data_IF_419455197531
#
_entry.id   IF_419455197531
#
_cell.length_a   1.000
_cell.length_b   1.000
_cell.length_c   1.000
_cell.angle_alpha   90.00
_cell.angle_beta   90.00
_cell.angle_gamma   90.00
#
_symmetry.space_group_name_H-M   'P 1'
#
loop_
_entity.id
_entity.type
_entity.pdbx_description
1 polymer ?
#
# COMPACT_ATOMS: atom_id res chain seq x y z
N UNK A 1 -16.40 -7.28 17.47
CA UNK A 1 -16.13 -7.20 16.38
C UNK A 1 -16.66 -8.80 15.91
N UNK A 2 -15.73 -9.27 15.77
CA UNK A 2 -16.21 -11.30 15.33
C UNK A 2 -17.77 -11.49 15.73
N UNK A 3 -18.33 -11.06 16.65
CA UNK A 3 -19.64 -11.53 17.14
C UNK A 3 -20.48 -10.89 16.08
N UNK A 4 -20.65 -9.52 16.01
CA UNK A 4 -21.22 -8.83 15.01
C UNK A 4 -21.01 -9.23 13.97
N UNK A 5 -20.22 -9.85 13.29
CA UNK A 5 -19.70 -10.69 11.54
C UNK A 5 -20.26 -12.25 11.71
N UNK A 6 -20.36 -12.55 12.69
CA UNK A 6 -21.57 -14.13 12.25
C UNK A 6 -22.61 -13.44 12.96
N UNK A 7 -22.83 -12.56 13.65
CA UNK A 7 -24.03 -12.09 13.55
C UNK A 7 -24.97 -11.80 12.30
N UNK A 8 -24.33 -10.80 11.97
CA UNK A 8 -24.84 -10.35 10.30
C UNK A 8 -25.18 -11.28 9.08
N UNK A 9 -24.71 -12.28 9.60
CA UNK A 9 -24.91 -13.62 8.50
C UNK A 9 -26.31 -14.35 9.04
N UNK A 10 -26.63 -13.63 9.79
CA UNK A 10 -28.03 -14.39 10.25
C UNK A 10 -29.29 -13.27 10.05
N UNK A 11 -28.91 -12.64 9.50
CA UNK A 11 -30.00 -11.53 9.26
C UNK A 11 -30.37 -12.13 7.73
N UNK A 12 -32.04 -11.61 7.43
CA UNK A 12 -32.50 -12.27 6.66
C UNK A 12 -32.63 -10.99 5.54
N UNK A 13 -32.34 -9.87 6.03
CA UNK A 13 -32.29 -8.39 5.42
C UNK A 13 -31.23 -7.75 4.70
N UNK A 14 -30.75 -7.87 3.69
CA UNK A 14 -29.54 -7.40 3.04
C UNK A 14 -28.98 -6.31 3.32
N UNK A 15 -29.97 -5.35 3.59
CA UNK A 15 -29.63 -3.42 3.56
C UNK A 15 -29.03 -3.60 4.76
N UNK A 16 -29.84 -4.19 5.43
CA UNK A 16 -29.72 -4.32 7.26
C UNK A 16 -27.89 -5.09 7.80
N UNK A 17 -27.56 -5.92 6.24
CA UNK A 17 -26.51 -6.94 7.10
C UNK A 17 -25.41 -5.98 6.26
N UNK A 18 -25.61 -4.86 5.27
CA UNK A 18 -24.55 -4.38 4.76
C UNK A 18 -24.35 -3.12 5.35
N UNK A 19 -25.37 -2.63 6.55
CA UNK A 19 -25.17 -1.43 7.19
C UNK A 19 -24.18 -1.89 8.27
N UNK A 20 -24.71 -2.91 9.39
CA UNK A 20 -23.64 -3.68 9.96
C UNK A 20 -22.06 -3.90 9.57
N UNK A 21 -22.12 -4.57 8.42
CA UNK A 21 -20.57 -4.92 7.59
C UNK A 21 -19.88 -3.52 7.41
N UNK A 22 -20.71 -2.78 7.16
CA UNK A 22 -19.71 -1.04 6.45
C UNK A 22 -19.48 -0.68 7.94
N UNK A 23 -20.08 -0.81 9.30
CA UNK A 23 -20.19 0.07 10.54
C UNK A 23 -18.79 -1.13 11.14
N UNK A 24 -18.60 -2.41 11.00
CA UNK A 24 -17.77 -3.18 11.40
C UNK A 24 -16.46 -2.83 10.62
N UNK A 25 -16.26 -2.44 9.69
CA UNK A 25 -15.27 -1.85 8.47
C UNK A 25 -14.43 -1.03 8.90
N UNK A 26 -15.38 0.33 9.32
CA UNK A 26 -15.16 1.49 9.96
C UNK A 26 -14.59 1.34 11.21
N UNK A 27 -15.05 0.62 12.48
CA UNK A 27 -14.51 0.55 13.31
C UNK A 27 -13.24 -0.42 13.37
N UNK A 28 -13.04 -1.24 12.78
CA UNK A 28 -11.81 -2.22 12.40
C UNK A 28 -10.70 -0.95 12.11
N UNK A 29 -11.05 -0.23 11.33
CA UNK A 29 -10.10 1.28 10.65
C UNK A 29 -9.88 1.88 11.68
N UNK A 30 -10.65 2.05 12.73
CA UNK A 30 -10.82 3.38 13.76
C UNK A 30 -9.58 2.65 14.54
N UNK A 31 -9.72 1.55 14.82
CA UNK A 31 -9.44 0.43 16.11
C UNK A 31 -7.68 0.58 15.95
N UNK A 32 -7.53 0.13 14.47
CA UNK A 32 -5.78 0.24 14.30
C UNK A 32 -5.09 1.10 13.75
N UNK A 33 -6.06 2.26 13.89
CA UNK A 33 -4.95 3.32 13.03
C UNK A 33 -3.82 3.57 14.38
N UNK A 34 -3.10 3.86 13.25
CA UNK A 34 -1.56 3.95 14.55
C UNK A 34 -1.51 2.91 16.05
N UNK A 35 -2.40 1.48 16.07
CA UNK A 35 -2.02 1.01 17.18
C UNK A 35 -1.62 -0.54 16.78
N UNK A 36 -0.01 -0.90 16.72
CA UNK A 36 0.04 -1.57 16.49
C UNK A 36 -0.24 -3.09 17.64
N UNK A 37 -0.14 -2.79 18.89
CA UNK A 37 -1.12 -4.00 19.34
C UNK A 37 -2.31 -4.36 19.26
N UNK A 38 -3.12 -3.37 18.83
CA UNK A 38 -4.57 -3.69 18.14
C UNK A 38 -4.39 -4.63 16.90
N UNK A 39 -3.77 -4.26 15.83
CA UNK A 39 -3.01 -5.25 15.28
C UNK A 39 -2.53 -6.44 15.14
N UNK A 40 -1.88 -6.65 16.40
CA UNK A 40 -1.35 -7.64 16.70
C UNK A 40 -3.18 -8.07 17.40
N UNK A 41 -3.52 -7.67 18.02
CA UNK A 41 -4.90 -8.50 18.51
C UNK A 41 -5.45 -9.31 17.78
N UNK A 42 -6.17 -8.78 16.46
CA UNK A 42 -6.74 -8.85 15.14
C UNK A 42 -6.12 -9.92 14.75
N UNK A 43 -4.75 -10.15 14.44
CA UNK A 43 -4.20 -11.02 13.39
C UNK A 43 -4.55 -12.56 14.78
N UNK A 44 -4.49 -12.58 16.04
CA UNK A 44 -4.57 -13.43 16.81
C UNK A 44 -5.92 -14.14 17.17
N UNK A 45 -7.12 -12.75 16.67
CA UNK A 45 -8.43 -13.01 16.89
C UNK A 45 -9.31 -13.22 15.61
N UNK A 46 -8.27 -14.36 14.87
CA UNK A 46 -8.88 -13.91 13.16
C UNK A 46 -9.23 -12.74 12.48
N UNK A 47 -9.67 -11.90 12.97
CA UNK A 47 -10.15 -11.02 12.22
C UNK A 47 -10.13 -10.76 10.87
N UNK A 48 -8.73 -10.53 10.48
CA UNK A 48 -8.15 -10.95 9.08
C UNK A 48 -9.46 -11.55 8.08
N UNK A 49 -8.99 -13.01 8.48
CA UNK A 49 -9.99 -13.92 8.06
C UNK A 49 -11.38 -14.18 7.88
N UNK A 50 -11.74 -12.91 9.00
CA UNK A 50 -12.87 -12.81 8.79
C UNK A 50 -13.31 -11.70 7.66
N UNK A 51 -12.67 -10.74 7.92
CA UNK A 51 -12.46 -9.64 6.79
C UNK A 51 -12.46 -10.18 5.44
N UNK A 52 -11.41 -11.14 5.23
CA UNK A 52 -11.48 -11.65 3.87
C UNK A 52 -12.52 -12.49 3.63
N UNK A 53 -13.43 -13.15 4.43
CA UNK A 53 -14.34 -13.77 4.24
C UNK A 53 -15.56 -12.74 3.25
N UNK A 54 -15.76 -12.13 4.27
CA UNK A 54 -16.76 -10.62 3.77
C UNK A 54 -16.46 -10.32 2.40
N UNK A 55 -15.21 -10.06 1.83
CA UNK A 55 -15.11 -9.85 0.89
C UNK A 55 -15.11 -10.83 -0.27
N UNK A 56 -15.02 -12.26 -0.12
CA UNK A 56 -15.01 -13.38 -1.17
C UNK A 56 -16.49 -13.98 -0.76
N UNK A 57 -17.24 -13.77 0.26
CA UNK A 57 -18.54 -14.89 0.37
C UNK A 57 -19.74 -13.44 0.43
N UNK A 58 -19.52 -13.13 1.75
CA UNK A 58 -20.66 -12.45 2.36
C UNK A 58 -20.92 -11.20 1.42
N UNK A 59 -20.70 -10.34 0.90
CA UNK A 59 -20.42 -9.51 0.05
C UNK A 59 -20.61 -9.53 -1.40
N UNK A 60 -21.82 -8.72 -2.38
CA UNK A 60 -21.53 -8.97 -3.90
C UNK A 60 -20.88 -7.86 -4.12
N UNK A 61 -20.18 -8.12 -5.41
CA UNK A 61 -19.15 -7.55 -6.13
C UNK A 61 -19.13 -5.84 -5.71
N UNK A 62 -20.23 -5.82 -6.68
CA UNK A 62 -21.02 -4.21 -6.75
C UNK A 62 -21.37 -3.44 -5.49
N UNK A 63 -21.75 -4.07 -4.06
CA UNK A 63 -22.05 -3.36 -2.74
C UNK A 63 -20.83 -3.30 -1.90
N UNK A 64 -19.81 -3.87 -2.15
CA UNK A 64 -18.26 -3.33 -1.93
C UNK A 64 -17.64 -1.82 -2.00
N UNK A 65 -17.62 -1.28 -0.94
CA UNK A 65 -17.41 0.32 -0.69
C UNK A 65 -16.22 0.24 -0.21
N UNK A 66 -15.31 1.90 -0.46
CA UNK A 66 -14.26 1.94 -0.09
C UNK A 66 -13.91 1.37 1.78
N UNK A 67 -14.93 1.51 2.45
CA UNK A 67 -14.81 1.26 4.06
C UNK A 67 -14.27 -0.28 4.00
N UNK A 68 -14.89 -0.64 3.19
CA UNK A 68 -14.82 -2.48 3.37
C UNK A 68 -12.89 -3.01 3.21
N UNK A 69 -12.89 -2.22 1.73
CA UNK A 69 -11.13 -2.34 1.74
C UNK A 69 -10.23 -1.30 2.86
N UNK A 70 -11.03 -0.33 3.26
CA UNK A 70 -9.91 0.28 3.95
C UNK A 70 -9.33 -0.35 5.14
N UNK A 71 -10.54 -1.24 5.77
CA UNK A 71 -10.34 -2.30 7.05
C UNK A 71 -8.50 -2.93 6.45
N UNK A 72 -8.79 -3.38 5.59
CA UNK A 72 -7.54 -4.41 5.15
C UNK A 72 -5.96 -3.48 5.07
N UNK A 73 -6.63 -2.27 4.58
CA UNK A 73 -5.17 -1.34 3.71
C UNK A 73 -4.50 -1.19 5.12
N UNK A 74 -5.54 -0.84 6.16
CA UNK A 74 -4.94 -0.52 7.62
C UNK A 74 -4.12 -1.17 8.16
N UNK A 75 -4.47 -2.80 8.10
CA UNK A 75 -3.48 -3.50 8.12
C UNK A 75 -2.14 -3.03 7.21
N UNK A 76 -1.79 -2.99 6.20
CA UNK A 76 -1.13 -2.70 5.30
C UNK A 76 0.01 -1.45 5.51
N UNK A 77 -0.86 -0.88 6.13
CA UNK A 77 -0.24 0.59 6.24
C UNK A 77 0.69 0.76 7.06
N UNK A 78 -0.06 0.57 8.67
CA UNK A 78 -0.06 0.37 9.84
C UNK A 78 0.77 -0.37 10.46
N UNK A 79 0.88 -1.74 9.76
CA UNK A 79 1.46 -3.26 10.09
C UNK A 79 2.79 -2.71 9.90
N UNK A 80 3.65 -3.76 10.80
CA UNK A 80 5.15 -4.09 10.61
C UNK A 80 5.14 -5.23 8.97
N UNK A 81 6.55 -5.21 9.04
CA UNK A 81 7.06 -6.02 8.21
C UNK A 81 6.07 -7.50 8.12
N UNK A 82 6.20 -8.14 9.50
CA UNK A 82 6.25 -9.45 9.60
C UNK A 82 4.73 -9.38 9.47
N UNK A 83 3.81 -8.72 9.93
CA UNK A 83 2.51 -8.56 10.33
C UNK A 83 1.99 -8.29 8.77
N UNK A 84 2.67 -7.76 7.81
CA UNK A 84 2.40 -7.65 6.43
C UNK A 84 2.62 -8.38 5.80
N UNK A 85 3.77 -9.50 6.04
CA UNK A 85 3.74 -10.81 5.20
C UNK A 85 3.08 -12.23 5.61
N UNK A 86 2.38 -11.74 7.24
CA UNK A 86 1.24 -12.04 7.48
C UNK A 86 -0.17 -11.89 6.64
N UNK A 87 -0.54 -10.90 6.02
CA UNK A 87 -1.28 -10.67 5.28
C UNK A 87 -1.47 -11.21 3.97
N UNK A 88 0.16 -11.07 3.38
CA UNK A 88 0.32 -11.90 2.26
C UNK A 88 -0.32 -13.21 2.43
N UNK A 89 0.41 -14.07 3.40
CA UNK A 89 0.18 -15.37 3.85
C UNK A 89 -1.23 -15.96 3.76
N UNK A 90 -2.11 -15.54 4.20
CA UNK A 90 -3.60 -15.78 4.07
C UNK A 90 -3.95 -15.04 3.29
N UNK A 91 -3.46 -14.92 1.86
CA UNK A 91 -4.26 -14.93 1.01
C UNK A 91 -5.21 -13.11 0.49
N UNK A 92 -4.77 -12.59 1.30
CA UNK A 92 -5.40 -11.21 1.03
C UNK A 92 -5.65 -10.59 -0.36
N UNK A 93 -3.98 -10.55 -1.07
CA UNK A 93 -3.54 -10.05 -2.60
C UNK A 93 -4.89 -11.08 -3.26
N UNK A 94 -5.08 -12.26 -3.34
CA UNK A 94 -5.90 -13.17 -3.82
C UNK A 94 -7.31 -12.51 -3.97
N UNK A 95 -7.77 -12.53 -2.95
CA UNK A 95 -9.16 -12.37 -2.14
C UNK A 95 -9.36 -11.04 -2.75
N UNK A 96 -8.57 -9.75 -2.47
CA UNK A 96 -9.32 -8.73 -2.92
C UNK A 96 -8.94 -8.40 -4.99
N UNK A 97 -7.99 -8.99 -5.42
CA UNK A 97 -7.70 -8.36 -6.48
C UNK A 97 -8.85 -8.10 -7.42
N UNK A 98 -10.03 -8.61 -7.48
CA UNK A 98 -10.98 -8.35 -7.88
C UNK A 98 -11.61 -7.31 -8.40
N UNK A 99 -11.07 -6.34 -7.11
CA UNK A 99 -11.96 -5.35 -6.71
C UNK A 99 -11.20 -4.26 -7.23
N UNK A 100 -9.90 -4.30 -8.35
CA UNK A 100 -9.05 -3.81 -9.00
C UNK A 100 -10.30 -3.06 -10.17
N UNK A 101 -11.19 -4.01 -10.67
CA UNK A 101 -12.37 -3.47 -11.82
C UNK A 101 -13.62 -2.63 -11.28
N UNK A 102 -13.15 -2.17 -10.17
CA UNK A 102 -14.37 -1.53 -9.37
C UNK A 102 -14.85 -0.31 -10.06
N UNK A 103 -15.93 0.30 -10.12
CA UNK A 103 -16.49 1.66 -10.64
C UNK A 103 -15.93 2.58 -9.79
N UNK A 104 -15.67 2.23 -8.50
CA UNK A 104 -15.74 3.12 -7.54
C UNK A 104 -14.25 3.56 -7.60
N UNK A 105 -13.35 4.41 -7.59
CA UNK A 105 -12.19 5.29 -7.69
C UNK A 105 -11.47 4.73 -6.39
N UNK A 106 -12.32 5.23 -5.45
CA UNK A 106 -11.41 4.77 -3.88
C UNK A 106 -11.32 3.65 -3.98
N UNK A 107 -12.03 2.22 -4.22
CA UNK A 107 -12.52 1.19 -4.32
C UNK A 107 -10.78 0.50 -4.69
N UNK A 108 -10.91 1.10 -5.65
CA UNK A 108 -9.67 0.38 -6.97
C UNK A 108 -8.15 0.67 -6.54
N UNK A 109 -8.52 2.22 -5.49
CA UNK A 109 -7.04 2.84 -5.42
C UNK A 109 -7.10 2.08 -4.21
N UNK A 110 -7.57 2.06 -2.86
CA UNK A 110 -7.50 1.39 -2.05
C UNK A 110 -6.88 -0.07 -2.36
N UNK A 111 -7.74 -0.97 -2.89
CA UNK A 111 -7.17 -2.49 -3.70
C UNK A 111 -5.54 -2.07 -4.02
N UNK A 112 -5.70 -1.27 -4.68
CA UNK A 112 -3.94 -1.77 -5.31
C UNK A 112 -3.07 -1.03 -4.58
N UNK A 113 -3.16 -0.20 -3.38
CA UNK A 113 -2.66 -0.40 -2.00
C UNK A 113 -2.60 -1.24 -1.12
N UNK A 114 -3.29 -1.85 -1.11
CA UNK A 114 -3.43 -3.06 -0.26
C UNK A 114 -2.52 -3.99 -0.87
N UNK A 115 -2.61 -4.39 -2.40
CA UNK A 115 -1.72 -4.99 -3.11
C UNK A 115 -0.51 -4.31 -2.85
N UNK A 116 -0.24 -3.36 -3.23
CA UNK A 116 1.39 -2.56 -3.10
C UNK A 116 2.20 -3.26 -1.72
N UNK A 117 1.25 -2.94 -0.72
CA UNK A 117 1.77 -3.34 0.65
C UNK A 117 2.09 -4.37 0.46
N UNK A 118 1.14 -5.67 0.02
CA UNK A 118 1.65 -7.01 0.40
C UNK A 118 2.86 -7.72 -0.55
N UNK A 119 2.71 -7.15 -1.88
CA UNK A 119 4.20 -7.43 -2.88
C UNK A 119 5.59 -6.68 -2.30
N UNK A 120 5.55 -5.20 -1.58
CA UNK A 120 6.65 -4.92 -1.30
C UNK A 120 7.30 -4.95 -0.36
N UNK A 121 6.62 -5.85 0.98
CA UNK A 121 7.20 -6.77 2.15
C UNK A 121 8.49 -7.72 1.86
N UNK A 122 8.32 -8.56 0.67
CA UNK A 122 8.93 -9.11 0.16
C UNK A 122 10.27 -9.22 0.29
N UNK A 123 10.78 -8.25 -0.08
CA UNK A 123 12.11 -7.42 -0.10
C UNK A 123 12.57 -6.56 0.96
N UNK A 124 11.78 -6.19 2.18
CA UNK A 124 12.38 -5.36 3.03
C UNK A 124 12.40 -6.04 3.92
N UNK A 125 13.78 -6.94 4.25
CA UNK A 125 14.19 -7.32 5.28
C UNK A 125 14.61 -6.69 6.33
N UNK A 126 14.91 -5.33 6.41
CA UNK A 126 15.45 -4.71 6.87
C UNK A 126 14.86 -3.88 8.22
N UNK A 127 14.97 -4.04 9.29
CA UNK A 127 13.75 -2.69 10.00
C UNK A 127 13.45 -1.39 9.91
N UNK A 128 14.00 -0.62 9.09
CA UNK A 128 13.76 0.78 8.64
C UNK A 128 14.00 0.16 7.12
N UNK A 129 12.03 0.73 6.64
CA UNK A 129 11.95 1.25 5.19
C UNK A 129 12.46 2.24 4.61
N UNK A 130 13.40 2.80 5.32
CA UNK A 130 14.78 3.70 4.55
C UNK A 130 15.72 3.53 4.48
N UNK A 131 16.15 2.54 4.74
CA UNK A 131 17.54 1.81 4.27
C UNK A 131 17.54 0.93 3.11
N UNK A 132 16.29 0.64 2.34
CA UNK A 132 16.38 -0.55 1.46
C UNK A 132 16.57 -0.14 -0.01
N UNK A 133 16.89 1.64 0.13
CA UNK A 133 17.12 2.08 -1.10
C UNK A 133 18.54 2.36 -1.64
N UNK A 134 19.55 1.89 -0.87
CA UNK A 134 20.97 2.24 -1.19
C UNK A 134 21.55 0.55 -0.49
N UNK A 135 20.73 -0.24 -0.53
CA UNK A 135 21.46 -1.53 -0.42
C UNK A 135 21.97 -2.44 -1.54
N UNK A 136 23.22 -2.57 -1.68
CA UNK A 136 23.49 -2.81 -3.08
C UNK A 136 22.26 -4.48 -3.75
N UNK A 137 21.66 -4.05 -4.44
CA UNK A 137 20.43 -5.20 -4.97
C UNK A 137 21.39 -6.37 -4.88
N UNK A 138 21.04 -7.08 -3.89
CA UNK A 138 21.43 -8.37 -3.39
C UNK A 138 20.92 -9.24 -4.33
N UNK A 139 21.68 -10.23 -4.60
CA UNK A 139 21.67 -11.16 -5.79
C UNK A 139 20.26 -11.46 -6.67
N UNK A 140 20.48 -11.56 -7.52
CA UNK A 140 19.14 -11.68 -8.78
C UNK A 140 18.32 -12.69 -8.34
N UNK A 141 17.50 -13.16 -7.20
CA UNK A 141 16.95 -13.86 -6.43
C UNK A 141 15.12 -13.71 -7.86
N UNK A 142 14.36 -15.11 -7.97
CA UNK A 142 13.14 -14.58 -8.17
C UNK A 142 12.53 -13.74 -7.16
N UNK A 143 11.62 -12.61 -7.71
CA UNK A 143 10.71 -12.48 -6.70
C UNK A 143 9.94 -13.71 -6.06
N UNK A 144 9.80 -13.94 -4.42
CA UNK A 144 9.56 -14.71 -4.12
C UNK A 144 7.81 -14.95 -3.86
N UNK A 145 6.90 -15.84 -4.47
CA UNK A 145 5.56 -16.01 -4.78
C UNK A 145 5.16 -15.38 -6.02
N UNK A 146 6.26 -15.56 -7.30
CA UNK A 146 6.03 -14.92 -8.64
C UNK A 146 4.96 -15.96 -8.83
N UNK A 147 5.30 -17.10 -8.77
CA UNK A 147 4.64 -18.46 -9.24
C UNK A 147 2.97 -18.10 -8.89
N UNK A 148 3.03 -18.22 -7.89
CA UNK A 148 1.64 -18.33 -7.02
C UNK A 148 1.12 -16.84 -7.00
N UNK A 149 1.38 -15.74 -7.45
CA UNK A 149 0.78 -14.56 -7.71
C UNK A 149 0.58 -14.60 -9.15
N UNK A 150 1.19 -15.23 -10.06
CA UNK A 150 0.50 -15.36 -11.83
C UNK A 150 -0.67 -16.43 -11.54
N UNK A 151 -0.78 -17.72 -10.67
CA UNK A 151 -1.93 -18.78 -10.84
C UNK A 151 -2.91 -17.84 -9.52
N UNK A 152 -2.69 -17.69 -8.78
CA UNK A 152 -3.77 -16.41 -8.61
C UNK A 152 -4.05 -15.31 -9.09
N UNK A 153 -3.70 -15.20 -10.55
CA UNK A 153 -3.85 -13.81 -11.53
C UNK A 153 -4.14 -12.95 -11.26
N UNK A 154 -3.08 -12.38 -9.88
CA UNK A 154 -2.70 -11.03 -9.67
C UNK A 154 -2.58 -10.32 -10.20
N UNK A 155 -0.98 -10.93 -11.28
CA UNK A 155 -0.26 -10.37 -12.33
C UNK A 155 -0.98 -9.61 -13.38
N UNK A 156 -2.04 -10.82 -13.63
CA UNK A 156 -3.01 -9.96 -14.78
C UNK A 156 -3.75 -9.03 -14.66
N UNK A 157 -4.50 -9.30 -13.31
CA UNK A 157 -5.06 -8.21 -12.96
C UNK A 157 -4.64 -6.89 -12.85
N UNK A 158 -3.13 -6.91 -11.86
CA UNK A 158 -2.34 -5.63 -11.90
C UNK A 158 -1.95 -5.48 -13.25
N UNK A 159 -2.04 -5.79 -14.26
CA UNK A 159 -1.58 -5.43 -15.65
C UNK A 159 -2.84 -4.59 -16.20
N UNK A 160 -3.70 -5.08 -16.32
CA UNK A 160 -5.18 -5.08 -16.79
C UNK A 160 -6.14 -3.98 -16.20
N UNK A 161 -6.12 -4.61 -15.08
CA UNK A 161 -7.64 -3.73 -14.37
C UNK A 161 -6.73 -2.77 -14.05
N UNK A 162 -5.55 -3.09 -12.98
CA UNK A 162 -5.17 -1.92 -11.89
C UNK A 162 -4.16 -0.82 -13.19
N UNK A 163 -3.55 -1.50 -14.19
CA UNK A 163 -2.32 -0.53 -14.93
C UNK A 163 -3.30 0.47 -16.11
N UNK A 164 -3.67 -0.86 -16.85
CA UNK A 164 -4.21 -0.37 -18.15
C UNK A 164 -5.60 0.59 -18.04
N UNK A 165 -6.35 -0.20 -17.40
CA UNK A 165 -7.89 -0.18 -16.70
C UNK A 165 -7.68 0.93 -15.82
N UNK A 166 -7.11 1.08 -14.82
CA UNK A 166 -7.03 1.68 -13.49
C UNK A 166 -8.34 3.35 -13.52
N UNK A 167 -9.22 3.44 -12.74
CA UNK A 167 -9.69 4.53 -12.80
C UNK A 167 -9.13 5.37 -12.53
N UNK A 168 -8.31 5.57 -12.22
CA UNK A 168 -7.02 7.23 -11.57
C UNK A 168 -5.51 7.14 -11.42
N UNK A 169 -5.02 8.41 -11.47
CA UNK A 169 -3.62 8.01 -11.88
C UNK A 169 -3.19 7.17 -10.75
N UNK A 170 -2.99 7.16 -9.90
CA UNK A 170 -2.75 6.82 -8.14
C UNK A 170 -2.61 5.12 -8.46
N UNK A 171 -3.82 4.42 -8.90
CA UNK A 171 -4.16 2.97 -9.28
C UNK A 171 -3.37 2.68 -10.01
N UNK A 172 -3.25 3.27 -11.19
CA UNK A 172 -2.34 3.39 -12.55
C UNK A 172 -1.02 3.01 -11.58
N UNK A 173 -0.38 3.95 -11.34
CA UNK A 173 0.97 4.18 -10.65
C UNK A 173 1.16 2.92 -9.69
N UNK A 174 0.22 2.87 -8.76
CA UNK A 174 0.91 1.60 -7.90
C UNK A 174 0.45 0.60 -8.26
N UNK A 175 -0.15 -0.06 -9.69
CA UNK A 175 -0.09 -1.32 -10.15
C UNK A 175 1.08 -1.42 -11.10
N UNK A 176 1.58 -0.38 -11.59
CA UNK A 176 2.76 -0.21 -12.61
C UNK A 176 3.85 -0.37 -11.23
N UNK A 177 4.08 -0.17 -10.44
CA UNK A 177 5.01 -0.18 -9.16
C UNK A 177 5.00 -1.81 -9.07
N UNK A 178 3.95 -2.24 -8.42
CA UNK A 178 3.43 -3.82 -8.15
C UNK A 178 4.30 -4.27 -9.80
N UNK A 179 3.95 -4.89 -10.60
CA UNK A 179 4.74 -5.16 -11.67
C UNK A 179 5.99 -5.39 -11.97
N UNK A 180 6.78 -3.87 -12.29
CA UNK A 180 8.09 -3.60 -11.76
C UNK A 180 8.80 -3.70 -10.86
N UNK A 181 8.30 -4.60 -9.67
CA UNK A 181 8.65 -5.11 -8.68
C UNK A 181 8.57 -6.74 -8.79
N UNK A 182 7.56 -6.99 -9.44
CA UNK A 182 7.34 -8.31 -9.80
C UNK A 182 8.31 -8.81 -10.51
N UNK A 183 8.71 -7.72 -11.50
CA UNK A 183 9.26 -8.44 -12.77
C UNK A 183 10.84 -7.87 -12.63
N UNK A 184 10.91 -7.99 -11.15
CA UNK A 184 12.50 -7.19 -10.80
C UNK A 184 13.93 -7.78 -11.31
N UNK A 185 13.84 -9.58 -11.02
CA UNK A 185 14.39 -10.64 -11.29
C UNK A 185 13.86 -11.25 -12.73
N UNK A 186 12.99 -10.78 -13.49
CA UNK A 186 12.57 -11.74 -14.53
C UNK A 186 12.02 -11.01 -15.54
N UNK A 187 12.27 -11.39 -17.27
CA UNK A 187 12.01 -10.50 -18.08
C UNK A 187 10.51 -10.34 -18.26
N UNK A 188 10.37 -8.78 -18.40
CA UNK A 188 9.12 -8.32 -18.64
C UNK A 188 8.49 -8.98 -19.82
N UNK A 189 7.23 -9.35 -19.92
CA UNK A 189 6.30 -9.73 -21.11
C UNK A 189 6.12 -8.80 -22.44
N UNK A 190 6.64 -8.89 -22.94
CA UNK A 190 6.47 -8.07 -24.36
C UNK A 190 5.39 -7.13 -24.66
N UNK A 191 4.25 -7.75 -24.37
CA UNK A 191 2.98 -6.87 -24.55
C UNK A 191 2.96 -5.99 -23.53
N UNK A 192 3.37 -6.10 -22.19
CA UNK A 192 3.98 -5.32 -20.76
C UNK A 192 4.91 -4.52 -20.93
N UNK A 193 5.67 -4.72 -21.49
CA UNK A 193 6.62 -3.98 -22.11
C UNK A 193 6.65 -2.83 -22.76
N UNK A 194 5.74 -3.15 -23.98
CA UNK A 194 5.68 -1.99 -24.93
C UNK A 194 4.69 -1.11 -24.36
N UNK A 195 3.35 -1.27 -23.51
CA UNK A 195 2.26 -0.81 -23.24
C UNK A 195 3.00 0.05 -22.23
N UNK A 196 3.83 -0.65 -21.48
CA UNK A 196 4.64 0.67 -20.14
C UNK A 196 5.43 1.55 -21.08
N UNK A 197 5.95 1.27 -21.75
CA UNK A 197 7.14 2.29 -22.64
C UNK A 197 5.67 3.50 -23.47
N UNK A 198 4.92 3.35 -23.87
CA UNK A 198 4.14 3.63 -24.68
C UNK A 198 3.31 4.72 -23.15
N UNK A 199 2.93 4.28 -22.47
CA UNK A 199 2.69 5.42 -21.22
C UNK A 199 3.29 5.83 -20.47
N UNK A 200 4.65 5.29 -20.47
CA UNK A 200 5.60 6.86 -20.02
C UNK A 200 6.19 7.72 -21.09
N UNK A 201 5.53 7.46 -22.61
CA UNK A 201 5.86 8.60 -23.17
C UNK A 201 4.41 9.72 -22.92
N UNK A 202 3.30 9.26 -22.95
CA UNK A 202 2.17 9.30 -22.63
C UNK A 202 2.06 10.95 -21.80
N UNK A 203 3.10 10.28 -20.52
CA UNK A 203 2.57 11.18 -19.53
C UNK A 203 3.38 12.26 -19.60
N UNK A 204 2.59 13.18 -19.88
CA UNK A 204 2.77 15.23 -20.10
C UNK A 204 3.99 15.22 -18.96
N UNK A 205 4.93 16.62 -19.32
CA UNK A 205 5.65 17.19 -18.31
C UNK A 205 4.63 17.74 -17.32
N UNK A 206 3.47 18.35 -16.82
CA UNK A 206 2.29 18.98 -15.70
C UNK A 206 1.94 17.72 -14.98
N UNK A 207 2.02 16.32 -15.15
CA UNK A 207 2.20 15.47 -14.34
C UNK A 207 2.97 15.20 -13.25
N UNK A 208 4.61 15.14 -14.54
CA UNK A 208 5.58 14.86 -13.94
C UNK A 208 6.18 16.14 -12.79
N UNK A 209 5.62 16.93 -13.00
CA UNK A 209 5.83 18.07 -11.98
C UNK A 209 5.10 18.44 -10.49
N UNK A 210 3.92 17.49 -10.39
CA UNK A 210 2.87 17.76 -9.42
C UNK A 210 3.45 16.53 -8.52
N UNK A 211 3.83 15.52 -8.64
CA UNK A 211 4.38 14.20 -7.75
C UNK A 211 5.84 13.49 -8.46
N UNK A 212 6.21 13.18 -6.94
CA UNK A 212 7.64 13.06 -7.31
C UNK A 212 7.98 11.32 -8.14
N UNK A 213 7.17 11.25 -9.19
CA UNK A 213 6.83 10.60 -9.95
C UNK A 213 7.73 10.18 -10.95
N UNK A 214 8.58 11.26 -11.53
CA UNK A 214 9.79 11.40 -12.07
C UNK A 214 10.71 10.41 -11.37
N UNK A 215 11.32 11.14 -9.97
CA UNK A 215 12.14 10.66 -9.74
C UNK A 215 11.98 9.01 -9.36
N UNK A 216 10.72 8.71 -8.89
CA UNK A 216 10.52 7.32 -8.52
C UNK A 216 10.41 6.48 -10.07
N UNK A 217 10.00 6.88 -11.08
CA UNK A 217 10.23 6.17 -12.44
C UNK A 217 11.97 5.98 -13.19
N UNK A 218 12.83 6.66 -12.74
CA UNK A 218 13.41 7.04 -13.39
C UNK A 218 14.50 6.15 -11.94
N UNK A 219 14.47 5.96 -10.71
CA UNK A 219 15.28 5.25 -9.63
C UNK A 219 14.46 3.57 -9.86
N UNK A 220 13.45 3.22 -10.70
CA UNK A 220 12.63 1.97 -11.03
C UNK A 220 13.18 1.86 -12.51
N UNK A 221 13.64 2.65 -13.12
CA UNK A 221 14.27 2.40 -14.56
C UNK A 221 15.28 2.21 -14.16
N UNK A 222 16.37 2.65 -13.37
CA UNK A 222 17.48 2.29 -13.16
C UNK A 222 17.77 0.98 -12.32
N UNK A 223 16.59 0.93 -11.77
CA UNK A 223 16.54 -0.84 -11.35
C UNK A 223 16.19 -1.30 -12.60
N UNK A 224 15.66 -1.51 -13.66
CA UNK A 224 15.36 -2.01 -15.01
C UNK A 224 16.74 -1.91 -15.60
N UNK A 225 17.57 -0.97 -15.51
CA UNK A 225 19.19 -1.03 -16.56
C UNK A 225 19.77 -2.10 -15.80
N UNK A 226 19.35 -2.13 -14.30
CA UNK A 226 20.73 -3.18 -13.61
C UNK A 226 19.88 -4.72 -13.96
N UNK A 227 18.55 -5.02 -14.41
CA UNK A 227 18.60 -6.16 -15.07
C UNK A 227 19.17 -6.38 -16.06
N UNK A 228 20.49 -6.73 -15.87
CA UNK A 228 20.90 -6.87 -17.65
C UNK A 228 20.70 -7.72 -18.63
N UNK A 229 19.51 -8.02 -18.27
CA UNK A 229 18.57 -9.30 -19.48
C UNK A 229 17.75 -8.20 -19.76
N UNK A 230 17.50 -6.90 -20.37
CA UNK A 230 16.84 -6.30 -20.88
C UNK A 230 17.96 -6.30 -22.31
N UNK A 231 17.72 -7.75 -22.81
CA UNK A 231 18.27 -8.11 -24.06
C UNK A 231 17.86 -7.25 -25.36
N UNK A 232 17.08 -6.21 -25.43
CA UNK A 232 16.73 -5.72 -26.08
C UNK A 232 17.47 -4.12 -25.69
N UNK A 233 18.45 -3.38 -26.84
CA UNK A 233 19.72 -2.56 -26.63
C UNK A 233 18.23 -1.33 -26.71
N UNK A 234 17.25 -1.26 -27.81
CA UNK A 234 16.68 -0.19 -27.51
C UNK A 234 15.47 0.11 -26.65
N UNK A 235 14.67 -0.49 -25.82
CA UNK A 235 14.59 -0.31 -24.72
C UNK A 235 15.20 0.32 -23.87
N UNK A 236 16.49 -0.23 -23.61
CA UNK A 236 17.79 0.06 -22.41
C UNK A 236 18.23 1.75 -22.96
N UNK A 237 17.75 1.86 -24.39
CA UNK A 237 18.48 3.37 -25.14
C UNK A 237 16.95 4.42 -24.83
N UNK A 238 15.77 3.63 -25.14
CA UNK A 238 14.63 4.82 -25.16
C UNK A 238 14.65 5.40 -23.30
N UNK A 239 14.41 4.13 -22.73
CA UNK A 239 14.19 4.78 -20.55
C UNK A 239 15.45 5.67 -20.84
N UNK A 240 17.09 5.10 -21.14
CA UNK A 240 18.25 6.28 -21.11
C UNK A 240 17.94 7.46 -21.31
N UNK A 241 17.53 7.96 -22.59
CA UNK A 241 17.16 9.24 -23.76
C UNK A 241 16.03 9.70 -22.81
N UNK A 242 14.98 9.17 -21.88
CA UNK A 242 13.60 9.82 -21.54
C UNK A 242 14.97 9.99 -20.20
N UNK A 243 15.45 9.48 -19.43
CA UNK A 243 16.35 9.57 -17.78
C UNK A 243 17.06 10.81 -18.33
N UNK A 244 18.16 10.83 -19.56
CA UNK A 244 18.83 12.10 -19.52
C UNK A 244 18.05 13.07 -20.25
N UNK A 245 16.83 12.92 -21.06
CA UNK A 245 15.65 13.93 -21.96
C UNK A 245 15.42 15.05 -20.38
N UNK A 246 15.45 14.28 -18.83
CA UNK A 246 14.27 15.20 -17.88
C UNK A 246 15.59 15.17 -16.55
N UNK A 247 16.82 15.52 -16.82
CA UNK A 247 17.89 15.32 -16.08
C UNK A 247 18.19 16.68 -15.83
N UNK A 248 17.73 17.91 -16.57
CA UNK A 248 17.87 19.38 -16.28
C UNK A 248 16.77 19.35 -15.01
N UNK A 249 15.34 18.68 -15.16
CA UNK A 249 14.81 19.40 -14.29
C UNK A 249 14.53 18.47 -12.92
N UNK A 250 15.28 17.33 -12.88
CA UNK A 250 15.79 16.42 -11.86
C UNK A 250 16.90 17.49 -10.91
N UNK A 251 18.15 18.39 -11.61
CA UNK A 251 18.65 18.79 -10.32
C UNK A 251 18.12 20.43 -10.39
N UNK A 252 17.49 20.47 -10.90
CA UNK A 252 16.67 22.03 -10.44
C UNK A 252 15.34 21.19 -8.94
N UNK A 253 14.58 20.03 -9.00
CA UNK A 253 14.17 19.88 -8.11
C UNK A 253 14.91 19.42 -6.46
N UNK A 254 16.13 18.81 -7.06
CA UNK A 254 17.14 18.53 -5.94
C UNK A 254 17.37 19.73 -5.15
N UNK A 255 17.78 20.41 -5.84
CA UNK A 255 18.13 22.09 -5.47
C UNK A 255 17.08 22.72 -4.52
N UNK A 256 15.86 22.80 -4.94
CA UNK A 256 14.88 23.42 -4.23
C UNK A 256 14.67 22.66 -3.04
N UNK A 257 14.59 21.21 -3.30
CA UNK A 257 14.67 20.69 -2.17
C UNK A 257 15.83 20.44 -0.69
N UNK A 258 17.31 20.69 -0.75
CA UNK A 258 18.24 21.20 -0.38
C UNK A 258 18.30 22.27 0.11
N UNK A 259 17.73 23.59 -0.30
CA UNK A 259 17.13 24.82 -0.14
C UNK A 259 16.51 24.70 0.90
N UNK A 260 15.10 23.80 1.07
CA UNK A 260 13.89 23.92 1.69
C UNK A 260 14.59 23.37 3.45
N UNK A 261 15.16 21.99 3.14
CA UNK A 261 15.74 21.60 4.32
C UNK A 261 16.25 22.70 4.88
N UNK A 262 17.39 23.27 4.61
CA UNK A 262 18.15 24.42 4.96
C UNK A 262 17.12 25.58 5.70
N UNK A 263 16.14 25.37 5.32
CA UNK A 263 15.33 26.93 5.77
C UNK A 263 14.59 26.01 7.29
N UNK A 264 14.30 24.92 6.98
CA UNK A 264 13.83 23.94 8.05
C UNK A 264 15.15 24.29 9.31
N UNK A 265 16.14 24.14 8.77
CA UNK A 265 17.35 24.09 9.83
C UNK A 265 17.58 25.68 10.90
N UNK A 266 17.31 26.73 9.77
CA UNK A 266 17.44 28.12 10.49
C UNK A 266 16.41 28.20 11.59
N UNK A 267 15.06 27.64 11.56
CA UNK A 267 14.40 28.23 12.45
C UNK A 267 13.92 27.22 14.07
N UNK A 268 15.23 26.92 14.65
CA UNK A 268 15.48 26.51 15.90
C UNK A 268 15.46 28.33 16.65
N UNK A 269 14.98 28.73 17.83
CA UNK A 269 15.56 29.72 18.30
C UNK A 269 16.17 29.07 19.48
N UNK A 270 17.62 29.25 20.09
CA UNK A 270 18.56 28.71 20.75
C UNK A 270 17.83 29.19 22.23
N UNK A 271 17.24 28.34 22.83
CA UNK A 271 16.97 28.37 24.25
C UNK A 271 17.77 27.46 25.18
N UNK A 272 18.58 28.07 26.22
CA UNK A 272 19.44 27.18 26.77
C UNK A 272 18.24 26.53 27.53
N UNK A 273 18.42 25.20 28.54
CA UNK A 273 18.25 24.66 29.94
C UNK A 273 18.63 23.69 29.93
N UNK A 274 19.37 23.62 31.46
CA UNK A 274 20.20 22.42 32.12
C UNK A 274 19.15 21.21 32.56
N UNK A 275 20.43 20.38 32.50
CA UNK A 275 20.09 19.42 33.76
C UNK A 275 18.92 18.69 33.93
N UNK A 276 19.05 17.20 33.65
CA UNK A 276 18.89 15.69 34.64
C UNK A 276 17.50 16.25 35.61
N UNK A 277 16.41 14.74 34.52
CA UNK A 277 15.78 14.74 35.44
C UNK A 277 15.36 12.93 35.16
N UNK A 278 15.57 11.74 35.90
CA UNK A 278 15.36 10.37 35.90
C UNK A 278 13.64 10.62 36.16
N UNK A 279 13.02 9.64 35.47
CA UNK A 279 11.80 9.42 34.96
C UNK A 279 12.03 8.16 35.96
N UNK A 280 11.10 8.23 36.60
CA UNK A 280 11.02 6.69 37.20
C UNK A 280 9.03 6.11 37.10
N UNK A 281 9.10 5.22 37.39
CA UNK A 281 7.77 4.20 36.94
C UNK A 281 6.20 4.55 37.73
N UNK A 282 6.35 5.64 38.43
CA UNK A 282 5.46 6.78 39.30
C UNK A 282 4.47 7.21 38.41
N UNK A 283 4.89 8.29 37.01
CA UNK A 283 4.46 9.07 36.88
C UNK A 283 3.23 8.37 35.33
N UNK A 284 2.94 7.25 35.44
CA UNK A 284 1.27 6.69 34.92
C UNK A 284 0.45 6.14 35.95
N UNK A 285 0.08 7.32 36.42
CA UNK A 285 -1.85 7.03 36.98
C UNK A 285 -2.85 7.59 36.14
N UNK A 286 -3.26 6.75 35.17
CA UNK A 286 -4.37 7.05 34.02
C UNK A 286 -5.64 6.91 34.84
N UNK A 287 -6.31 7.83 35.70
CA UNK A 287 -7.48 7.57 36.28
C UNK A 287 -8.94 7.62 35.55
N UNK A 288 -8.76 6.44 35.32
CA UNK A 288 -10.40 5.98 34.55
C UNK A 288 -11.49 6.91 34.90
N UNK A 289 -12.30 8.12 34.37
CA UNK A 289 -13.21 8.68 34.73
C UNK A 289 -14.03 8.04 33.65
N UNK A 290 -15.08 6.47 33.98
CA UNK A 290 -16.40 6.14 33.06
C UNK A 290 -16.94 5.66 33.90
N UNK A 291 -18.08 7.18 34.90
CA UNK A 291 -19.68 6.95 35.14
C UNK A 291 -20.69 7.61 34.16
N UNK A 292 -21.24 6.79 34.48
CA UNK A 292 -22.84 7.54 34.08
C UNK A 292 -23.25 7.26 32.54
N UNK A 293 -23.62 5.91 32.43
CA UNK A 293 -24.70 5.85 31.56
C UNK A 293 -25.48 5.06 31.46
N UNK A 294 -26.75 5.09 32.18
CA UNK A 294 -27.83 4.13 32.41
C UNK A 294 -28.67 3.71 31.55
N UNK A 295 -28.23 2.31 30.89
CA UNK A 295 -29.73 2.03 30.09
C UNK A 295 -31.03 1.88 30.83
N UNK A 296 -31.85 2.99 30.38
CA UNK A 296 -32.76 2.28 30.55
C UNK A 296 -33.92 1.40 30.01
N UNK A 297 -34.34 -0.10 30.51
CA UNK A 297 -35.00 -0.94 30.04
C UNK A 297 -36.27 -0.10 29.70
N UNK A 298 -36.50 -0.34 28.48
CA UNK A 298 -38.54 -0.23 27.57
C UNK A 298 -38.53 -1.83 27.44
N UNK A 299 -39.50 -2.44 27.73
CA UNK A 299 -40.40 -3.30 27.60
C UNK A 299 -40.18 -3.65 26.09
#
# INVERSE_FOLDING_TARGET
>A
MESFLIQSRQFEDKSQTLDILNKVCENVSILIDENFEAIDFCFRTNLVQELIQILNDDIKFEDVTFNHINALKCFGVFGTIAQRKKLSDLGVSRAIVKYLKSQDEKVTEFTATVLAKCIFNEWTTAEDETTCIDQPLYDFHPFPHYDNLGQDGVIDALFEDGFLNGRNGKTKQLSAECLAYIYSSKTLPEQLRVKLISHLKEINDEEIKKDNFIEQLIRKAGLLKISKSCRDKDTYDSINNLIEAHKPELFQYNSELENDNIILSYSKPSNQFSTNSRWTKSDFKIEKKLEGYEFSTMY
#
